data_IF_425646533609
#
_entry.id   IF_425646533609
#
_cell.length_a   1.000
_cell.length_b   1.000
_cell.length_c   1.000
_cell.angle_alpha   90.00
_cell.angle_beta   90.00
_cell.angle_gamma   90.00
#
_symmetry.space_group_name_H-M   'P 1'
#
loop_
_entity.id
_entity.type
_entity.pdbx_description
1 polymer ?
#
# COMPACT_ATOMS: atom_id res chain seq x y z
N UNK A 1 -16.27 -1.89 10.15
CA UNK A 1 -15.94 -2.68 11.37
C UNK A 1 -14.08 -2.15 11.69
N UNK A 2 -14.04 -2.41 12.86
CA UNK A 2 -12.07 -1.97 12.91
C UNK A 2 -11.36 -2.94 12.47
N UNK A 3 -10.22 -2.32 12.50
CA UNK A 3 -9.10 -3.47 11.33
C UNK A 3 -8.42 -4.34 12.68
N UNK A 4 -8.24 -3.44 13.70
CA UNK A 4 -8.16 -4.28 14.97
C UNK A 4 -8.81 -4.05 16.22
N UNK A 5 -8.45 -5.10 17.09
CA UNK A 5 -9.50 -4.59 18.45
C UNK A 5 -9.02 -3.48 19.44
N UNK A 6 -8.99 -2.98 20.19
CA UNK A 6 -9.21 -1.80 20.94
C UNK A 6 -7.66 -1.74 21.86
N UNK A 7 -7.73 -3.16 22.60
CA UNK A 7 -6.61 -3.41 23.10
C UNK A 7 -5.02 -3.78 22.57
N UNK A 8 -5.28 -4.28 21.01
CA UNK A 8 -4.16 -4.39 20.04
C UNK A 8 -3.79 -3.06 19.85
N UNK A 9 -4.75 -1.93 19.45
CA UNK A 9 -4.01 -0.50 19.24
C UNK A 9 -3.27 0.49 20.14
N UNK A 10 -3.79 -0.29 22.00
CA UNK A 10 -2.65 -0.07 22.58
C UNK A 10 -1.54 -0.73 22.81
N UNK A 11 -1.24 -1.35 22.60
CA UNK A 11 -0.62 -2.34 22.56
C UNK A 11 0.69 -1.79 21.21
N UNK A 12 0.05 -1.24 20.29
CA UNK A 12 1.04 -0.97 18.83
C UNK A 12 1.34 0.55 19.50
N UNK A 13 0.43 1.58 20.40
CA UNK A 13 0.88 2.25 20.54
C UNK A 13 2.16 2.83 21.57
N UNK A 14 1.89 1.57 23.07
CA UNK A 14 2.90 1.33 23.98
C UNK A 14 4.28 0.98 23.52
N UNK A 15 4.17 0.31 22.19
CA UNK A 15 5.63 -0.27 21.71
C UNK A 15 6.23 0.58 21.01
N UNK A 16 5.36 1.64 20.18
CA UNK A 16 6.31 2.89 19.23
C UNK A 16 6.69 3.55 20.48
N UNK A 17 5.98 3.72 21.66
CA UNK A 17 6.26 5.07 22.28
C UNK A 17 7.90 4.81 22.74
N UNK A 18 8.21 3.56 23.09
CA UNK A 18 9.99 3.02 23.27
C UNK A 18 10.59 3.75 22.24
N UNK A 19 10.57 4.15 21.01
CA UNK A 19 11.34 4.50 19.83
C UNK A 19 11.21 5.87 19.91
N UNK A 20 12.49 6.67 19.43
CA UNK A 20 12.43 8.37 18.74
C UNK A 20 11.92 8.42 17.45
N UNK A 21 10.06 8.64 17.64
CA UNK A 21 10.20 8.78 16.18
C UNK A 21 10.56 9.45 15.36
N UNK A 22 11.18 10.69 16.02
CA UNK A 22 11.44 12.30 15.39
C UNK A 22 12.82 12.47 14.95
N UNK A 23 13.52 11.37 14.92
CA UNK A 23 14.76 10.84 13.95
C UNK A 23 15.40 9.53 13.50
N UNK A 24 14.62 9.27 13.10
CA UNK A 24 14.72 7.84 12.41
C UNK A 24 15.45 7.69 11.44
N UNK A 25 17.01 7.82 11.16
CA UNK A 25 17.65 7.79 10.43
C UNK A 25 17.79 6.05 10.08
N UNK A 26 18.59 6.21 8.49
CA UNK A 26 18.15 4.71 8.01
C UNK A 26 19.25 3.28 8.89
N UNK A 27 20.57 3.90 9.86
CA UNK A 27 20.79 2.98 10.59
C UNK A 27 20.32 2.72 11.69
N UNK A 28 19.74 4.02 12.09
CA UNK A 28 19.34 4.37 13.12
C UNK A 28 17.23 3.30 12.99
N UNK A 29 17.06 3.48 12.43
CA UNK A 29 15.44 3.00 11.79
C UNK A 29 15.98 1.23 11.58
N UNK A 30 17.44 0.89 10.99
CA UNK A 30 17.57 -0.46 10.80
C UNK A 30 17.28 -1.20 12.54
N UNK A 31 18.55 -0.17 13.00
CA UNK A 31 19.01 -1.43 14.31
C UNK A 31 17.97 -0.84 15.30
N UNK A 32 16.70 0.07 15.46
CA UNK A 32 15.46 0.29 16.16
C UNK A 32 14.58 -0.64 15.79
N UNK A 33 14.23 -0.96 14.86
CA UNK A 33 13.23 -2.10 14.41
C UNK A 33 13.77 -3.64 14.27
N UNK A 34 14.99 -4.05 13.71
CA UNK A 34 15.59 -5.05 13.78
C UNK A 34 15.82 -5.50 14.98
N UNK A 35 16.54 -4.71 16.04
CA UNK A 35 16.41 -5.16 17.73
C UNK A 35 15.29 -5.41 18.15
N UNK A 36 13.94 -5.12 17.68
CA UNK A 36 12.91 -5.27 18.36
C UNK A 36 11.86 -6.97 18.03
N UNK A 37 13.21 -7.80 17.46
CA UNK A 37 12.60 -8.90 17.32
C UNK A 37 12.25 -9.46 15.62
N UNK A 38 12.73 -11.11 15.79
CA UNK A 38 12.09 -11.55 14.31
C UNK A 38 10.61 -11.26 14.25
N UNK A 39 9.88 -10.90 14.80
CA UNK A 39 8.62 -10.53 15.07
C UNK A 39 8.11 -9.45 13.43
N UNK A 40 9.08 -8.28 13.38
CA UNK A 40 8.21 -7.08 12.72
C UNK A 40 9.15 -7.63 11.29
N UNK A 41 8.86 -7.01 10.30
CA UNK A 41 9.33 -6.82 8.58
C UNK A 41 9.14 -5.53 8.50
N UNK A 42 10.16 -4.74 7.38
CA UNK A 42 10.14 -3.46 7.49
C UNK A 42 10.12 -3.08 5.78
N UNK A 43 9.40 -2.46 4.93
CA UNK A 43 9.42 -1.96 4.34
C UNK A 43 9.06 -0.42 4.29
N UNK A 44 9.39 -0.24 3.10
CA UNK A 44 9.22 1.27 2.94
C UNK A 44 9.31 2.20 2.01
N UNK A 45 8.30 3.01 1.39
CA UNK A 45 8.21 3.59 -0.03
C UNK A 45 8.70 5.36 0.29
N UNK A 46 8.57 5.79 -0.72
CA UNK A 46 8.53 7.21 -0.67
C UNK A 46 8.14 8.17 0.44
N UNK A 47 7.32 7.44 0.60
CA UNK A 47 6.36 9.03 1.76
C UNK A 47 5.34 7.88 3.18
N UNK A 48 5.94 6.89 3.53
CA UNK A 48 5.53 5.67 4.40
C UNK A 48 6.89 4.79 4.50
N UNK A 49 6.55 4.31 6.05
CA UNK A 49 6.95 3.21 6.58
C UNK A 49 6.03 2.28 7.26
N UNK A 50 6.20 1.10 6.63
CA UNK A 50 5.66 0.09 6.63
C UNK A 50 6.51 -0.76 7.64
N UNK A 51 5.33 -1.07 8.84
CA UNK A 51 5.92 -2.57 9.77
C UNK A 51 5.42 -2.92 9.76
N UNK A 52 5.44 -4.36 9.51
CA UNK A 52 4.87 -5.65 9.20
C UNK A 52 4.95 -6.58 10.05
N UNK A 53 3.89 -6.47 11.11
CA UNK A 53 4.14 -8.40 12.37
C UNK A 53 4.04 -9.34 11.76
N UNK A 54 4.85 -10.79 12.06
CA UNK A 54 4.97 -11.50 10.81
C UNK A 54 3.19 -12.57 11.32
N UNK A 55 3.23 -12.34 12.55
CA UNK A 55 2.14 -13.40 13.25
C UNK A 55 0.58 -12.43 13.08
N UNK A 56 0.47 -11.50 12.12
CA UNK A 56 -1.01 -10.26 12.52
C UNK A 56 -1.12 -10.04 11.27
N UNK A 57 -2.65 -10.06 10.95
CA UNK A 57 -3.37 -9.72 9.92
C UNK A 57 -3.52 -7.93 10.05
N UNK A 58 -2.52 -7.37 10.03
CA UNK A 58 -2.33 -5.97 9.81
C UNK A 58 -1.32 -5.12 10.00
N UNK A 59 -0.72 -4.25 9.09
CA UNK A 59 0.35 -3.58 8.73
C UNK A 59 0.30 -2.22 9.56
N UNK A 60 1.05 -1.64 10.19
CA UNK A 60 1.38 -0.69 10.94
C UNK A 60 2.06 0.08 9.86
N UNK A 61 1.42 1.31 9.39
CA UNK A 61 1.90 2.53 8.71
C UNK A 61 2.31 3.89 9.56
N UNK A 62 3.65 4.61 9.36
CA UNK A 62 4.07 5.65 9.70
C UNK A 62 3.90 6.74 8.44
N UNK A 63 3.57 7.63 8.47
CA UNK A 63 3.70 8.92 7.49
C UNK A 63 5.27 9.53 7.38
N UNK A 64 6.03 9.22 6.64
CA UNK A 64 7.60 9.57 7.01
C UNK A 64 7.58 10.29 5.52
N UNK A 65 8.59 11.20 5.22
CA UNK A 65 9.10 11.53 3.96
C UNK A 65 10.63 10.89 4.09
N UNK A 66 10.82 10.47 2.73
CA UNK A 66 12.53 9.76 2.77
C UNK A 66 13.13 11.03 2.36
N UNK A 67 13.84 12.22 3.03
CA UNK A 67 15.09 12.87 2.44
C UNK A 67 15.65 12.60 2.02
N UNK A 68 16.44 13.19 0.65
CA UNK A 68 17.28 13.06 -0.07
C UNK A 68 18.09 11.58 -0.30
N UNK A 69 18.25 11.67 -1.57
CA UNK A 69 19.36 10.27 -1.91
C UNK A 69 20.35 11.69 -2.23
N UNK A 70 21.39 11.34 -1.28
CA UNK A 70 22.72 11.85 -1.64
C UNK A 70 23.46 10.92 -2.50
N UNK A 71 23.51 11.24 -3.88
CA UNK A 71 24.12 10.07 -4.85
C UNK A 71 25.62 10.29 -4.79
N UNK A 72 26.41 11.10 -4.13
CA UNK A 72 27.53 11.55 -4.37
C UNK A 72 28.38 10.92 -3.54
N UNK A 73 28.37 9.77 -2.45
CA UNK A 73 29.08 9.23 -2.22
C UNK A 73 28.84 7.57 -1.93
N UNK A 74 29.89 7.06 -2.48
CA UNK A 74 29.63 5.60 -2.32
C UNK A 74 29.16 4.90 -1.01
N UNK A 75 28.80 5.28 -0.45
CA UNK A 75 28.40 4.37 1.05
C UNK A 75 26.95 4.47 0.68
N UNK A 76 26.86 2.51 0.65
CA UNK A 76 24.87 2.76 0.24
C UNK A 76 24.32 3.34 1.62
N UNK A 77 22.91 3.78 1.76
CA UNK A 77 21.60 4.25 1.70
C UNK A 77 22.05 5.01 3.36
N UNK A 78 21.88 6.15 3.58
CA UNK A 78 21.23 6.58 4.38
C UNK A 78 20.05 7.48 4.36
N UNK A 79 18.71 6.71 4.29
CA UNK A 79 17.18 6.70 4.25
C UNK A 79 17.32 7.62 5.31
N UNK A 80 17.33 9.14 5.58
CA UNK A 80 16.29 10.20 6.47
C UNK A 80 14.66 10.24 6.49
N UNK A 81 14.70 9.53 7.50
CA UNK A 81 13.21 9.42 7.52
C UNK A 81 12.49 10.76 8.53
N UNK A 82 12.22 12.01 7.83
CA UNK A 82 11.27 13.16 8.55
C UNK A 82 9.70 12.62 8.50
N UNK A 83 9.13 13.08 9.88
CA UNK A 83 7.80 12.92 10.25
C UNK A 83 7.31 13.94 9.35
N UNK A 84 6.26 13.82 8.37
CA UNK A 84 5.59 14.47 7.65
C UNK A 84 4.65 15.41 8.42
N UNK A 85 4.40 16.80 7.85
CA UNK A 85 3.51 17.60 8.18
C UNK A 85 2.02 17.17 7.91
N UNK A 86 0.76 17.06 8.75
CA UNK A 86 -0.54 16.53 8.51
C UNK A 86 -0.89 17.13 6.94
N UNK A 87 -0.22 18.25 6.23
CA UNK A 87 -0.58 18.74 5.32
C UNK A 87 -0.18 17.71 3.62
N UNK A 88 0.97 16.68 4.08
CA UNK A 88 1.56 15.68 3.44
C UNK A 88 1.40 14.34 3.75
N UNK A 89 0.28 13.86 4.73
CA UNK A 89 0.18 12.45 5.09
C UNK A 89 -0.73 11.94 4.26
N UNK A 90 0.36 11.50 3.31
CA UNK A 90 -0.76 10.22 2.48
C UNK A 90 -1.05 8.85 3.23
N UNK A 91 -0.78 9.08 4.84
CA UNK A 91 -2.07 7.72 5.32
C UNK A 91 -3.03 8.40 5.52
N UNK A 92 -3.21 9.71 6.03
CA UNK A 92 -4.23 10.56 6.15
C UNK A 92 -5.24 10.43 4.48
N UNK A 93 -4.81 10.67 3.85
CA UNK A 93 -5.18 10.27 2.16
C UNK A 93 -5.93 9.39 1.58
N UNK A 94 -5.46 7.74 1.87
CA UNK A 94 -5.44 6.86 1.95
C UNK A 94 -6.81 6.35 2.83
N UNK A 95 -6.86 7.54 4.01
CA UNK A 95 -8.34 6.95 5.10
C UNK A 95 -9.76 8.10 3.93
N UNK A 96 -9.14 8.87 3.75
CA UNK A 96 -10.41 9.87 3.19
C UNK A 96 -10.50 9.36 1.70
N UNK A 97 -9.84 8.20 0.91
CA UNK A 97 -10.42 7.80 -0.14
C UNK A 97 -11.30 6.60 -0.16
N UNK A 98 -10.28 5.86 1.22
CA UNK A 98 -11.22 4.75 1.79
C UNK A 98 -12.68 4.76 2.06
N UNK A 99 -12.61 5.91 2.98
CA UNK A 99 -14.35 6.88 3.06
C UNK A 99 -14.94 6.84 2.01
N UNK A 100 -14.28 7.87 1.02
CA UNK A 100 -15.45 8.40 -0.27
C UNK A 100 -15.49 6.55 -1.00
N UNK A 101 -14.71 5.72 -0.85
CA UNK A 101 -15.07 4.43 -1.59
C UNK A 101 -16.15 3.44 -1.06
N UNK A 102 -16.13 3.98 0.52
CA UNK A 102 -17.26 3.09 1.31
C UNK A 102 -18.53 3.77 1.10
N UNK A 103 -18.68 5.11 1.06
CA UNK A 103 -19.77 6.27 0.79
C UNK A 103 -20.26 5.71 -0.80
N UNK A 104 -19.29 5.12 -1.58
CA UNK A 104 -20.19 4.81 -2.90
C UNK A 104 -20.18 3.16 -2.91
N UNK A 105 -20.38 2.05 -1.82
CA UNK A 105 -20.60 0.79 -2.06
C UNK A 105 -18.85 -0.08 -2.12
N UNK A 106 -17.73 0.66 -2.71
CA UNK A 106 -16.75 0.01 -2.85
C UNK A 106 -15.86 -0.26 -2.52
N UNK A 107 -15.92 -0.11 -0.80
CA UNK A 107 -14.93 -0.41 0.65
C UNK A 107 -14.46 -1.66 0.19
N UNK A 108 -14.92 -2.78 -0.53
CA UNK A 108 -14.42 -4.09 -0.53
C UNK A 108 -12.85 -4.56 -1.20
N UNK A 109 -12.74 -3.32 -2.25
CA UNK A 109 -11.79 -3.09 -3.06
C UNK A 109 -10.31 -2.47 -2.49
N UNK A 110 -10.84 -2.00 -1.33
CA UNK A 110 -9.51 -1.13 -0.87
C UNK A 110 -9.04 -1.58 0.48
N UNK A 111 -8.12 -2.13 0.74
CA UNK A 111 -7.41 -2.43 2.37
C UNK A 111 -7.69 -1.52 3.11
N UNK A 112 -8.59 -2.08 4.37
CA UNK A 112 -9.44 -0.92 4.88
C UNK A 112 -7.82 -0.24 6.40
N UNK A 113 -8.12 1.09 6.22
CA UNK A 113 -7.04 2.05 6.71
C UNK A 113 -7.78 2.84 8.01
N UNK A 114 -6.91 2.72 9.03
CA UNK A 114 -7.73 3.38 10.27
C UNK A 114 -6.60 3.88 11.10
N UNK A 115 -6.25 5.27 11.78
CA UNK A 115 -5.75 6.18 12.28
C UNK A 115 -6.00 5.77 13.82
N UNK A 116 -4.89 4.80 14.70
CA UNK A 116 -4.84 4.66 16.11
C UNK A 116 -4.48 5.71 17.41
N UNK A 117 -3.74 6.48 16.86
CA UNK A 117 -3.42 7.82 17.75
C UNK A 117 -1.90 8.69 17.49
N UNK A 118 -1.26 8.71 18.25
CA UNK A 118 -0.38 9.35 18.01
C UNK A 118 1.08 8.88 18.61
N UNK A 119 2.33 9.06 18.44
CA UNK A 119 3.16 8.79 19.03
C UNK A 119 4.42 9.64 19.10
N UNK A 120 4.94 10.81 20.09
CA UNK A 120 5.68 12.01 19.41
C UNK A 120 5.11 13.02 18.80
N UNK A 121 3.80 13.29 18.68
CA UNK A 121 2.94 14.30 17.54
C UNK A 121 2.84 13.12 16.17
N UNK A 122 3.80 12.15 15.92
CA UNK A 122 3.36 11.59 14.81
C UNK A 122 2.36 10.68 14.38
N UNK A 123 1.61 10.77 13.91
CA UNK A 123 0.01 10.11 13.25
C UNK A 123 0.55 8.13 13.55
N UNK A 124 0.31 7.54 13.85
CA UNK A 124 0.40 5.89 13.44
C UNK A 124 -0.88 5.88 13.01
N UNK A 125 -1.03 4.74 11.93
CA UNK A 125 -1.80 4.04 11.18
C UNK A 125 -1.87 2.76 11.05
N UNK A 126 -2.99 1.82 11.24
CA UNK A 126 -3.21 0.50 10.59
C UNK A 126 -3.65 0.24 9.79
N UNK A 127 -3.59 -0.48 8.83
CA UNK A 127 -3.83 -1.16 6.96
C UNK A 127 -4.17 -2.34 7.67
N UNK A 128 -5.23 -3.06 7.40
CA UNK A 128 -5.36 -4.56 6.86
C UNK A 128 -4.58 -4.77 5.81
N UNK A 129 -3.80 -6.19 6.59
CA UNK A 129 -2.69 -7.12 5.86
C UNK A 129 -2.98 -7.50 4.15
N UNK A 130 -2.90 -7.02 3.37
CA UNK A 130 -2.84 -7.70 1.99
C UNK A 130 -1.46 -8.64 1.37
N UNK A 131 -1.82 -9.61 0.93
CA UNK A 131 -0.88 -10.77 0.24
C UNK A 131 -0.38 -9.38 -1.29
N UNK A 132 0.84 -8.61 -1.25
CA UNK A 132 1.30 -7.58 -2.23
C UNK A 132 1.64 -9.08 -3.74
N UNK A 133 0.71 -8.34 -4.65
CA UNK A 133 0.74 -9.07 -5.73
C UNK A 133 2.21 -9.47 -6.47
N UNK A 134 2.84 -8.37 -6.21
CA UNK A 134 4.34 -8.41 -6.63
C UNK A 134 5.49 -9.66 -5.61
N UNK A 135 4.82 -10.05 -4.56
CA UNK A 135 5.21 -10.98 -3.98
C UNK A 135 4.64 -12.42 -4.03
N UNK A 136 3.42 -12.57 -4.70
CA UNK A 136 2.88 -13.59 -4.83
C UNK A 136 2.25 -13.88 -6.77
N UNK A 137 2.62 -13.17 -7.65
CA UNK A 137 2.78 -13.48 -9.05
C UNK A 137 3.83 -13.07 -9.56
N UNK A 138 5.04 -14.16 -10.04
CA UNK A 138 6.69 -13.84 -10.66
C UNK A 138 6.64 -13.31 -11.81
N UNK A 139 7.40 -12.47 -11.84
CA UNK A 139 7.50 -12.27 -13.17
C UNK A 139 7.31 -12.54 -14.35
N UNK A 140 7.84 -13.65 -14.49
CA UNK A 140 7.88 -14.44 -15.88
C UNK A 140 6.16 -15.33 -15.79
N UNK A 141 5.26 -15.38 -14.75
CA UNK A 141 3.94 -15.53 -15.21
C UNK A 141 2.92 -14.34 -15.60
N UNK A 142 3.56 -13.57 -15.02
CA UNK A 142 2.95 -12.28 -15.68
C UNK A 142 3.12 -12.00 -17.40
N UNK A 143 4.44 -11.88 -17.89
CA UNK A 143 4.69 -11.99 -19.20
C UNK A 143 4.05 -13.13 -19.98
N UNK A 144 4.06 -14.58 -19.24
CA UNK A 144 3.51 -15.94 -20.48
C UNK A 144 1.91 -15.44 -20.76
N UNK A 145 1.23 -14.54 -19.53
CA UNK A 145 -0.21 -14.35 -19.81
C UNK A 145 -0.52 -13.40 -20.58
N UNK A 146 0.42 -12.22 -20.42
CA UNK A 146 0.24 -11.02 -21.39
C UNK A 146 0.74 -11.55 -23.51
N UNK A 147 1.44 -12.80 -22.96
CA UNK A 147 1.55 -13.17 -24.23
C UNK A 147 0.41 -14.49 -24.78
N UNK A 148 -0.18 -14.77 -23.87
CA UNK A 148 -0.95 -16.12 -23.73
C UNK A 148 -2.38 -14.93 -24.56
N UNK A 149 -2.23 -15.57 -26.11
CA UNK A 149 -3.25 -14.82 -27.56
C UNK A 149 -4.56 -15.76 -27.33
N UNK A 150 -4.43 -17.03 -26.97
CA UNK A 150 -5.66 -17.78 -26.27
C UNK A 150 -7.02 -17.76 -24.70
N UNK A 151 -6.15 -16.45 -24.36
CA UNK A 151 -6.97 -15.99 -23.13
C UNK A 151 -8.02 -15.06 -23.34
N UNK A 152 -8.68 -15.30 -23.69
CA UNK A 152 -10.20 -14.01 -24.45
C UNK A 152 -10.51 -13.27 -23.45
N UNK A 153 -10.22 -13.58 -21.83
CA UNK A 153 -10.70 -12.20 -20.84
C UNK A 153 -9.28 -11.13 -21.17
N UNK A 154 -8.12 -11.75 -21.43
CA UNK A 154 -7.07 -10.93 -21.41
C UNK A 154 -6.67 -10.46 -23.24
N UNK A 155 -7.51 -11.11 -23.99
CA UNK A 155 -7.70 -10.25 -25.24
C UNK A 155 -9.08 -8.80 -24.83
N UNK A 156 -9.92 -9.56 -24.88
CA UNK A 156 -10.84 -8.49 -24.30
C UNK A 156 -10.41 -7.55 -23.71
N UNK A 157 -9.69 -7.37 -22.09
CA UNK A 157 -9.10 -6.66 -21.59
C UNK A 157 -8.03 -5.53 -22.62
N UNK A 158 -7.30 -6.43 -22.79
CA UNK A 158 -6.20 -5.42 -24.23
C UNK A 158 -7.22 -4.50 -25.11
N UNK A 159 -8.23 -5.05 -25.47
CA UNK A 159 -9.40 -4.29 -26.05
C UNK A 159 -9.98 -2.78 -25.33
N UNK A 160 -10.21 -3.45 -24.96
CA UNK A 160 -11.32 -2.37 -23.63
C UNK A 160 -10.52 -1.48 -22.81
N UNK A 161 -9.43 -1.57 -22.39
CA UNK A 161 -8.51 -1.02 -21.37
C UNK A 161 -6.72 -0.74 -22.26
N UNK A 162 -6.61 -0.21 -23.29
CA UNK A 162 -5.61 -0.26 -23.81
C UNK A 162 -4.39 0.91 -23.10
N UNK A 163 -4.90 1.99 -22.47
CA UNK A 163 -4.38 2.75 -21.87
C UNK A 163 -3.73 1.98 -20.30
N UNK A 164 -4.32 1.33 -19.24
CA UNK A 164 -4.61 0.69 -18.91
C UNK A 164 -3.17 -0.33 -19.19
N UNK A 165 -2.82 -0.65 -19.99
CA UNK A 165 -2.11 -1.58 -20.45
C UNK A 165 -0.76 -1.07 -21.00
N UNK A 166 -0.77 0.44 -21.94
CA UNK A 166 0.55 1.28 -21.81
C UNK A 166 1.11 1.68 -21.20
N UNK A 167 0.37 2.07 -19.60
CA UNK A 167 0.96 3.02 -18.57
C UNK A 167 1.48 1.89 -17.79
N UNK A 168 0.86 0.72 -17.78
CA UNK A 168 1.52 -0.04 -16.49
C UNK A 168 0.81 0.26 -15.35
N UNK A 169 0.08 0.91 -15.44
CA UNK A 169 -1.33 1.83 -14.48
C UNK A 169 -1.31 0.69 -13.26
N UNK A 170 -1.73 -0.76 -13.70
CA UNK A 170 -2.38 -1.70 -13.06
C UNK A 170 -1.88 -3.12 -13.97
N UNK A 171 -1.38 -3.75 -12.89
CA UNK A 171 -0.91 -5.24 -12.80
C UNK A 171 -2.32 -5.95 -14.34
N UNK A 172 -1.54 -6.18 -15.11
CA UNK A 172 -2.88 -7.16 -15.96
C UNK A 172 -3.32 -7.97 -15.45
N UNK A 173 -2.72 -8.93 -14.68
CA UNK A 173 -3.24 -10.30 -14.16
C UNK A 173 -4.33 -9.42 -13.00
N UNK A 174 -3.84 -9.00 -11.96
CA UNK A 174 -4.57 -8.22 -11.14
C UNK A 174 -5.99 -7.76 -11.72
N UNK A 175 -5.71 -7.18 -13.15
CA UNK A 175 -7.72 -6.35 -13.51
C UNK A 175 -8.19 -7.51 -13.96
N UNK A 176 -7.32 -8.79 -14.57
CA UNK A 176 -7.86 -9.84 -15.17
C UNK A 176 -8.97 -10.64 -13.75
N UNK A 177 -7.88 -10.80 -12.44
CA UNK A 177 -8.72 -11.56 -11.22
C UNK A 177 -9.55 -10.67 -10.87
N UNK A 178 -9.62 -9.21 -10.78
CA UNK A 178 -10.44 -8.53 -10.12
C UNK A 178 -12.09 -8.81 -11.44
N UNK A 179 -11.65 -8.88 -12.56
CA UNK A 179 -12.86 -9.24 -13.60
C UNK A 179 -13.45 -10.27 -13.50
N UNK A 180 -12.78 -11.24 -13.25
CA UNK A 180 -13.44 -12.49 -13.04
C UNK A 180 -14.02 -13.01 -11.59
N UNK A 181 -13.47 -11.91 -10.30
CA UNK A 181 -14.34 -11.83 -9.50
C UNK A 181 -15.67 -11.31 -8.81
N UNK A 182 -15.57 -9.96 -9.68
CA UNK A 182 -16.51 -9.08 -9.73
C UNK A 182 -17.18 -8.55 -10.86
N UNK A 183 -16.82 -8.90 -11.97
CA UNK A 183 -17.41 -8.41 -13.65
C UNK A 183 -16.46 -7.23 -14.09
N UNK A 184 -17.01 -7.09 -15.45
CA UNK A 184 -16.49 -6.48 -15.96
C UNK A 184 -16.72 -4.36 -15.72
N UNK A 185 -18.13 -4.94 -15.65
CA UNK A 185 -18.96 -3.56 -15.26
C UNK A 185 -18.72 -2.76 -13.70
N UNK A 186 -18.16 -3.70 -12.74
CA UNK A 186 -17.61 -3.06 -11.49
C UNK A 186 -16.20 -3.11 -11.45
N UNK A 187 -15.62 -3.49 -12.25
CA UNK A 187 -14.24 -2.83 -12.91
C UNK A 187 -14.20 -1.55 -13.30
N UNK A 188 -15.07 -1.10 -14.54
CA UNK A 188 -15.68 0.16 -14.84
C UNK A 188 -15.78 1.36 -13.43
N UNK A 189 -16.66 1.25 -12.79
CA UNK A 189 -17.00 1.49 -11.47
C UNK A 189 -15.61 2.28 -11.03
N UNK A 190 -15.06 0.82 -10.59
CA UNK A 190 -13.70 1.12 -9.94
C UNK A 190 -12.67 2.30 -10.72
N UNK A 191 -12.73 1.95 -11.95
CA UNK A 191 -11.78 2.61 -13.14
C UNK A 191 -12.67 4.69 -13.09
N UNK A 192 -13.37 4.71 -13.01
CA UNK A 192 -13.93 5.77 -12.89
C UNK A 192 -13.69 6.47 -11.44
N UNK A 193 -14.17 5.76 -10.49
CA UNK A 193 -13.67 6.57 -9.26
C UNK A 193 -12.66 6.56 -9.01
N UNK A 194 -11.66 5.86 -9.24
CA UNK A 194 -9.62 5.92 -9.39
C UNK A 194 -9.12 7.09 -9.84
N UNK A 195 -10.20 7.53 -10.99
CA UNK A 195 -10.23 8.88 -11.88
C UNK A 195 -10.66 9.68 -11.33
N UNK A 196 -11.93 9.84 -10.82
CA UNK A 196 -12.60 10.77 -9.98
C UNK A 196 -11.08 11.42 -9.07
N UNK A 197 -11.33 10.78 -8.08
CA UNK A 197 -10.03 10.63 -7.10
C UNK A 197 -8.35 10.86 -7.16
N UNK A 198 -7.66 11.07 -8.51
CA UNK A 198 -6.94 11.00 -8.79
C UNK A 198 -5.62 10.21 -7.96
N UNK A 199 -6.20 8.59 -8.30
CA UNK A 199 -5.65 7.58 -7.57
C UNK A 199 -5.01 6.78 -8.74
N UNK A 200 -3.47 6.71 -9.34
CA UNK A 200 -2.82 6.75 -10.12
C UNK A 200 -1.10 6.54 -10.19
N UNK A 201 -1.03 6.12 -8.72
CA UNK A 201 0.52 4.97 -8.64
C UNK A 201 -0.32 3.82 -8.07
N UNK A 202 -0.81 2.88 -9.19
CA UNK A 202 -1.01 1.77 -8.71
C UNK A 202 -0.50 0.31 -9.33
N UNK A 203 1.17 0.41 -8.75
CA UNK A 203 1.80 -0.47 -9.61
C UNK A 203 1.58 -1.80 -8.83
N UNK A 204 2.44 -2.73 -8.99
CA UNK A 204 2.38 -3.81 -8.68
C UNK A 204 2.53 -3.95 -6.87
N UNK A 205 3.68 -2.95 -6.53
CA UNK A 205 3.07 -2.98 -4.98
C UNK A 205 2.44 -2.08 -4.10
N UNK A 206 1.47 -1.68 -4.81
CA UNK A 206 0.03 -1.05 -4.92
C UNK A 206 -0.91 -1.50 -4.64
N UNK A 207 -0.88 -2.96 -4.83
CA UNK A 207 -2.00 -3.86 -5.14
C UNK A 207 -2.07 -5.33 -4.65
N UNK A 208 -2.92 -6.25 -4.13
CA UNK A 208 -2.83 -6.69 -3.38
C UNK A 208 -3.91 -8.11 -3.81
N UNK A 209 -3.62 -9.58 -2.87
CA UNK A 209 -5.15 -9.92 -2.16
C UNK A 209 -5.48 -9.44 -0.70
N UNK A 210 -6.54 -10.35 -0.54
CA UNK A 210 -7.14 -10.53 0.80
C UNK A 210 -8.25 -11.58 0.67
N UNK A 211 -8.10 -12.88 1.17
CA UNK A 211 -8.65 -13.42 1.44
C UNK A 211 -9.02 -14.69 -0.13
N UNK A 212 -7.87 -13.74 -1.06
CA UNK A 212 -7.57 -14.25 -2.74
C UNK A 212 -8.66 -13.39 -3.21
N UNK A 213 -9.23 -12.59 -2.83
CA UNK A 213 -9.87 -11.30 -3.77
C UNK A 213 -9.18 -9.67 -3.65
N UNK A 214 -9.00 -9.99 -5.14
CA UNK A 214 -8.31 -8.28 -5.57
C UNK A 214 -8.59 -7.29 -4.56
N UNK A 215 -7.39 -6.31 -4.11
CA UNK A 215 -7.60 -4.98 -3.30
C UNK A 215 -6.39 -4.16 -3.69
N UNK A 216 -7.21 -2.80 -3.64
CA UNK A 216 -5.84 -1.51 -3.43
C UNK A 216 -5.57 -1.24 -2.34
N UNK A 217 -3.96 -1.51 -2.22
CA UNK A 217 -3.02 -1.46 -0.64
C UNK A 217 -2.63 -0.01 -0.63
N UNK A 218 -2.24 0.87 -1.22
CA UNK A 218 -1.52 2.38 -1.51
C UNK A 218 -2.27 3.08 -2.69
N UNK A 219 -3.28 4.04 -2.32
CA UNK A 219 -3.88 4.30 -2.91
C UNK A 219 -4.21 5.63 -3.10
N UNK A 220 -3.64 6.66 -2.03
CA UNK A 220 -3.41 8.06 -1.86
C UNK A 220 -2.51 8.88 -3.06
N UNK A 221 -1.90 7.69 -3.91
CA UNK A 221 -0.90 8.64 -4.87
C UNK A 221 -0.20 8.99 -4.65
N UNK A 222 0.29 9.47 -5.68
CA UNK A 222 1.97 10.77 -5.58
C UNK A 222 2.14 11.58 -6.28
N UNK A 223 1.77 12.74 -5.74
CA UNK A 223 1.42 14.25 -6.03
C UNK A 223 2.57 15.07 -6.42
N UNK A 224 4.01 14.37 -6.98
CA UNK A 224 5.27 14.53 -7.21
C UNK A 224 5.43 16.22 -7.85
#
# INVERSE_FOLDING_TARGET
>A
MSVISVTEKQSVIQLLEAFDLSHLTGKTYEDTFKTLSNEFLLSSGASKLAIIPRSKDYVIKIPFIGCDYDYNEKEMFSSFYCPISQSSDYCKADIMIYNEAKEAGMETFFAEIEQIGEVQGVPIYIQQKAQIFEDCVPYEDQLDTLDNENDEVMTSIKSEYPKLMEEEFLPPLWVKDFILNYGTSTFDELVDFLQEHAVDDLHSENVGYIANMPVLVDYSGFDG
#
